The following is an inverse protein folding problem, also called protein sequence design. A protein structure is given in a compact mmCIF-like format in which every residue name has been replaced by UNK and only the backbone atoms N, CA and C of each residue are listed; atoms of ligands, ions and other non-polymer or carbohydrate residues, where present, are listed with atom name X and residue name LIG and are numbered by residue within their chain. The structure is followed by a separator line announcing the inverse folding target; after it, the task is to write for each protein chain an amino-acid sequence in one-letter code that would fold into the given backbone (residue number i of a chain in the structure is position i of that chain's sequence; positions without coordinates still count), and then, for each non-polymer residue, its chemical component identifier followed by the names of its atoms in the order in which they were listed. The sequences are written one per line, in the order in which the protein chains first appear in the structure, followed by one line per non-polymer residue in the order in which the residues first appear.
data_IF_364101637380
#
_entry.id   IF_364101637380
#
_cell.length_a   1.000
_cell.length_b   1.000
_cell.length_c   1.000
_cell.angle_alpha   90.00
_cell.angle_beta   90.00
_cell.angle_gamma   90.00
#
_symmetry.space_group_name_H-M   'P 1'
#
loop_
_entity.id
_entity.type
_entity.pdbx_description
1 polymer ?
#
# COMPACT_ATOMS: atom_id res chain seq x y z
N UNK A 1 0.56 4.88 -5.33
CA UNK A 1 0.32 4.35 -6.40
C UNK A 1 1.74 4.74 -6.91
N UNK A 2 2.41 3.59 -7.92
CA UNK A 2 3.58 4.12 -8.84
C UNK A 2 3.94 5.58 -9.49
N UNK A 3 5.33 5.97 -9.84
CA UNK A 3 5.39 7.10 -10.23
C UNK A 3 4.62 7.09 -11.84
N UNK A 4 4.81 6.07 -12.65
CA UNK A 4 4.30 6.11 -13.92
C UNK A 4 2.63 6.75 -13.94
N UNK A 5 2.19 5.94 -12.86
CA UNK A 5 0.48 6.10 -12.73
C UNK A 5 0.30 7.19 -12.76
N UNK A 6 1.00 8.27 -11.63
CA UNK A 6 0.46 9.48 -10.98
C UNK A 6 0.97 10.33 -12.31
N UNK A 7 2.06 10.03 -13.22
CA UNK A 7 1.98 10.90 -14.47
C UNK A 7 1.53 10.95 -15.39
N UNK A 8 1.25 9.75 -15.69
CA UNK A 8 -0.11 9.54 -17.09
C UNK A 8 -1.43 9.95 -16.34
N UNK A 9 -1.70 10.27 -15.18
CA UNK A 9 -3.00 10.41 -14.59
C UNK A 9 -3.20 11.84 -14.75
N UNK A 10 -2.21 12.75 -13.78
CA UNK A 10 -1.53 13.78 -13.97
C UNK A 10 -2.06 14.55 -15.19
N UNK A 11 -1.05 13.56 -16.67
CA UNK A 11 -1.03 14.10 -17.59
C UNK A 11 -2.57 14.18 -18.76
N UNK A 12 -3.63 13.29 -18.21
CA UNK A 12 -4.94 13.49 -18.69
C UNK A 12 -5.67 14.56 -17.93
N UNK A 13 -5.59 14.56 -16.78
CA UNK A 13 -6.29 15.81 -15.86
C UNK A 13 -5.87 16.60 -16.91
N UNK A 14 -4.77 17.03 -16.55
CA UNK A 14 -4.46 18.46 -17.27
C UNK A 14 -4.61 18.67 -18.72
N UNK A 15 -4.95 17.70 -19.69
CA UNK A 15 -5.01 17.48 -20.74
C UNK A 15 -6.52 18.01 -21.17
N UNK A 16 -6.95 17.57 -20.05
CA UNK A 16 -8.65 17.78 -20.09
C UNK A 16 -9.29 19.03 -19.88
N UNK A 17 -8.26 19.61 -19.01
CA UNK A 17 -8.84 21.19 -18.37
C UNK A 17 -8.11 21.95 -19.12
N UNK A 18 -6.85 21.89 -20.04
CA UNK A 18 -6.03 22.92 -20.27
C UNK A 18 -5.63 22.58 -21.94
N UNK A 19 -5.46 21.55 -22.18
CA UNK A 19 -5.82 21.04 -23.49
C UNK A 19 -5.85 21.68 -24.78
N UNK A 20 -7.05 22.30 -24.63
CA UNK A 20 -7.69 22.80 -25.78
C UNK A 20 -6.99 24.29 -26.09
N UNK A 21 -6.22 25.28 -24.63
CA UNK A 21 -5.77 26.14 -25.34
C UNK A 21 -4.10 26.28 -24.52
N UNK A 22 -3.43 25.32 -23.91
CA UNK A 22 -2.41 24.84 -23.87
C UNK A 22 -1.97 24.21 -25.08
N UNK A 23 -2.58 23.24 -25.68
CA UNK A 23 -2.26 22.49 -26.63
C UNK A 23 -2.33 20.93 -26.08
N UNK A 24 -2.61 19.69 -26.30
CA UNK A 24 -2.79 18.66 -25.78
C UNK A 24 -0.83 18.21 -25.42
N UNK A 25 -0.25 18.25 -26.34
CA UNK A 25 1.01 17.91 -25.61
C UNK A 25 1.77 18.71 -24.36
N UNK A 26 1.51 19.83 -24.67
CA UNK A 26 1.84 20.83 -23.33
C UNK A 26 1.10 21.14 -22.27
N UNK A 27 -0.53 20.34 -22.43
CA UNK A 27 -0.80 20.24 -21.07
C UNK A 27 -0.53 18.54 -20.46
N UNK A 28 -0.49 17.75 -21.30
CA UNK A 28 0.58 16.52 -20.85
C UNK A 28 1.70 16.86 -20.14
N UNK A 29 2.38 17.30 -20.79
CA UNK A 29 3.41 17.53 -19.91
C UNK A 29 3.54 18.21 -18.64
N UNK A 30 3.04 19.33 -18.48
CA UNK A 30 2.59 20.45 -17.43
C UNK A 30 2.01 19.35 -16.36
N UNK A 31 0.42 18.72 -16.95
CA UNK A 31 0.22 17.67 -15.84
C UNK A 31 1.14 16.95 -15.93
N UNK A 32 1.66 16.26 -16.55
CA UNK A 32 2.65 14.82 -15.72
C UNK A 32 3.53 14.93 -14.66
N UNK A 33 4.32 16.66 -14.93
CA UNK A 33 4.66 17.05 -13.98
C UNK A 33 4.21 17.49 -12.42
N UNK A 34 3.02 18.44 -12.47
CA UNK A 34 2.39 18.49 -11.60
C UNK A 34 1.36 16.94 -11.02
N UNK A 35 1.77 16.09 -11.52
CA UNK A 35 1.47 14.62 -11.10
C UNK A 35 2.32 14.12 -10.26
N UNK A 36 4.05 14.38 -10.60
CA UNK A 36 4.52 14.10 -9.56
C UNK A 36 4.90 14.44 -8.27
N UNK A 37 4.66 16.35 -8.24
CA UNK A 37 4.94 16.53 -7.14
C UNK A 37 4.59 16.62 -5.83
N UNK A 38 3.30 15.64 -5.72
CA UNK A 38 3.19 15.46 -4.05
C UNK A 38 4.49 14.39 -3.36
N UNK A 39 5.01 13.09 -4.27
CA UNK A 39 5.83 12.72 -4.26
C UNK A 39 7.30 12.62 -3.68
N UNK A 40 7.43 14.27 -4.52
CA UNK A 40 8.44 15.00 -4.21
C UNK A 40 9.02 15.27 -2.62
N UNK A 41 8.20 14.82 -1.72
CA UNK A 41 8.39 14.82 -0.76
C UNK A 41 8.89 13.90 0.21
N UNK A 42 9.59 12.96 -0.47
CA UNK A 42 10.97 12.06 -0.43
C UNK A 42 12.05 12.30 -0.05
N UNK A 43 12.17 13.63 -0.52
CA UNK A 43 13.69 14.52 -1.04
C UNK A 43 13.98 15.28 0.37
N UNK A 44 12.87 15.34 0.90
CA UNK A 44 12.66 16.21 2.40
C UNK A 44 13.39 15.54 3.66
N UNK A 45 14.47 15.79 4.19
CA UNK A 45 14.89 14.48 5.19
C UNK A 45 14.66 14.42 6.59
N UNK A 46 14.06 13.50 6.82
CA UNK A 46 14.15 13.02 8.17
C UNK A 46 14.60 12.19 9.30
N UNK A 47 14.79 12.50 10.22
CA UNK A 47 15.58 11.98 11.42
C UNK A 47 15.88 10.38 11.23
N UNK A 48 14.73 9.54 11.00
CA UNK A 48 15.18 7.96 10.93
C UNK A 48 14.86 7.52 9.90
N UNK A 49 15.15 6.34 9.29
CA UNK A 49 14.27 5.08 8.47
C UNK A 49 12.41 5.06 8.75
N UNK A 50 11.93 5.04 10.10
CA UNK A 50 10.80 4.87 10.35
C UNK A 50 9.86 6.18 10.19
N UNK A 51 10.51 7.46 10.73
CA UNK A 51 9.84 8.54 10.52
C UNK A 51 9.74 8.80 8.65
N UNK A 52 10.54 8.43 8.35
CA UNK A 52 10.91 8.74 6.89
C UNK A 52 9.64 7.96 6.27
N UNK A 53 9.44 6.86 7.02
CA UNK A 53 7.87 5.85 6.42
C UNK A 53 7.05 6.40 7.02
N UNK A 54 6.70 7.08 8.05
CA UNK A 54 5.25 7.71 9.08
C UNK A 54 5.04 8.86 8.02
N UNK A 55 6.14 9.55 8.13
CA UNK A 55 5.79 11.55 7.30
C UNK A 55 5.54 11.23 6.19
N UNK A 56 5.58 10.20 4.97
CA UNK A 56 5.86 10.12 3.94
C UNK A 56 4.07 10.75 3.54
N UNK A 57 3.84 10.96 2.40
CA UNK A 57 2.20 10.98 2.33
C UNK A 57 1.56 12.02 3.77
N UNK A 58 2.20 12.98 3.63
CA UNK A 58 1.70 13.47 4.86
C UNK A 58 1.26 15.00 4.29
N UNK A 59 2.14 16.40 4.63
CA UNK A 59 1.55 17.31 4.29
C UNK A 59 1.39 17.82 3.23
N UNK A 60 2.07 17.42 1.88
CA UNK A 60 2.21 17.08 0.36
C UNK A 60 1.25 16.25 -0.56
N UNK A 61 0.64 15.34 0.11
CA UNK A 61 -0.99 14.62 -0.12
C UNK A 61 -2.35 15.22 0.61
N UNK A 62 -2.12 16.17 1.18
CA UNK A 62 -3.30 16.95 2.28
C UNK A 62 -3.97 17.86 0.82
N UNK A 63 -5.07 17.56 0.64
CA UNK A 63 -5.95 18.28 -0.27
C UNK A 63 -6.31 19.80 0.25
N UNK A 64 -6.14 19.96 1.67
CA UNK A 64 -6.11 21.66 2.57
C UNK A 64 -5.04 22.15 1.70
N UNK A 65 -3.80 21.20 2.52
CA UNK A 65 -2.42 22.17 1.86
C UNK A 65 -2.25 22.70 0.37
N UNK A 66 -2.78 20.99 -0.57
CA UNK A 66 -2.60 21.33 -2.06
C UNK A 66 -3.78 22.84 -3.10
N UNK A 67 -4.60 22.71 -2.11
CA UNK A 67 -6.17 24.00 -2.15
C UNK A 67 -5.32 25.07 -1.96
N UNK A 68 -4.31 25.29 -0.68
CA UNK A 68 -3.44 26.64 0.09
C UNK A 68 -2.51 26.63 -1.32
N UNK A 69 -1.87 25.57 -1.74
CA UNK A 69 -0.42 26.26 -2.42
C UNK A 69 -1.11 26.54 -4.04
N UNK A 70 -2.09 25.60 -4.50
CA UNK A 70 -3.06 25.78 -6.05
C UNK A 70 -2.41 27.39 -6.63
N UNK A 71 -3.01 28.34 -5.50
CA UNK A 71 -3.30 30.40 -6.20
C UNK A 71 -1.85 29.98 -6.50
N UNK A 72 -0.66 29.68 -5.75
CA UNK A 72 0.35 30.50 -5.82
C UNK A 72 1.42 30.02 -7.05
N UNK A 73 1.00 28.35 -7.33
CA UNK A 73 1.74 27.76 -8.72
C UNK A 73 0.87 27.87 -9.50
N UNK A 74 0.05 28.15 -9.54
CA UNK A 74 -1.16 28.58 -10.83
C UNK A 74 -0.50 29.90 -11.20
N UNK A 75 -0.64 30.93 -10.09
CA UNK A 75 0.24 32.09 -10.68
C UNK A 75 1.32 31.95 -11.38
N UNK A 76 2.10 31.48 -10.76
CA UNK A 76 3.29 31.21 -11.08
C UNK A 76 3.47 30.91 -12.83
N UNK A 77 2.41 29.72 -12.96
CA UNK A 77 2.09 28.92 -14.54
C UNK A 77 1.11 30.32 -15.57
N UNK A 78 0.37 30.97 -14.57
CA UNK A 78 -0.30 32.22 -15.25
C UNK A 78 0.66 33.48 -15.79
N UNK A 79 1.73 33.32 -15.58
CA UNK A 79 2.63 34.64 -15.44
C UNK A 79 3.92 34.38 -16.87
N UNK A 80 3.85 33.32 -16.26
CA UNK A 80 4.87 32.24 -17.21
C UNK A 80 4.50 31.92 -18.81
N UNK A 81 3.36 31.50 -18.85
CA UNK A 81 2.89 31.04 -19.90
C UNK A 81 1.59 31.51 -20.47
N UNK A 82 1.79 32.52 -21.84
CA UNK A 82 0.40 32.98 -22.55
C UNK A 82 -0.60 33.05 -22.50
N UNK A 83 -0.50 31.68 -22.88
CA UNK A 83 -1.74 30.72 -23.01
C UNK A 83 -2.71 30.54 -22.06
N UNK A 84 -1.92 30.56 -20.47
CA UNK A 84 -2.93 30.50 -19.36
C UNK A 84 -3.57 31.83 -18.72
N UNK A 85 -2.82 32.79 -19.52
CA UNK A 85 -3.60 34.21 -18.88
C UNK A 85 -4.95 34.55 -19.04
N UNK A 86 -5.54 33.92 -20.11
CA UNK A 86 -6.89 33.86 -19.95
C UNK A 86 -7.68 32.95 -19.70
N UNK A 87 -6.81 31.95 -19.05
CA UNK A 87 -7.92 30.92 -18.33
C UNK A 87 -7.01 30.64 -16.76
N UNK A 88 -6.94 32.15 -16.10
CA UNK A 88 -6.57 31.89 -14.76
C UNK A 88 -7.36 30.32 -13.77
N UNK A 89 -8.59 30.62 -13.64
CA UNK A 89 -9.66 29.87 -13.11
C UNK A 89 -9.10 28.14 -13.42
N UNK A 90 -9.24 27.98 -15.04
CA UNK A 90 -9.28 26.26 -15.25
C UNK A 90 -7.64 26.48 -15.10
N UNK A 91 -6.79 26.96 -15.11
CA UNK A 91 -5.05 26.90 -14.51
C UNK A 91 -5.32 26.49 -13.54
N UNK A 92 -5.75 27.05 -12.41
CA UNK A 92 -5.95 26.83 -10.61
C UNK A 92 -6.30 25.69 -10.64
N UNK A 93 -7.97 25.34 -11.39
CA UNK A 93 -8.59 24.40 -11.57
C UNK A 93 -7.55 22.92 -11.90
N UNK A 94 -6.75 22.86 -12.85
CA UNK A 94 -6.00 21.71 -13.20
C UNK A 94 -4.83 21.48 -12.09
N UNK A 95 -4.40 22.64 -11.73
CA UNK A 95 -3.04 22.37 -10.84
C UNK A 95 -3.97 21.51 -9.79
N UNK A 96 -4.63 22.08 -8.97
CA UNK A 96 -5.69 21.28 -7.72
C UNK A 96 -5.94 19.95 -8.11
N UNK A 97 -6.25 19.82 -9.46
CA UNK A 97 -7.18 18.59 -9.59
C UNK A 97 -5.95 17.42 -9.95
N UNK A 98 -4.75 18.25 -10.60
CA UNK A 98 -3.33 16.89 -10.84
C UNK A 98 -3.03 16.43 -8.95
N UNK A 99 -2.98 17.37 -8.28
CA UNK A 99 -2.32 17.49 -6.59
C UNK A 99 -3.46 16.37 -5.75
N UNK A 100 -4.72 17.06 -6.48
CA UNK A 100 -5.95 16.22 -5.64
C UNK A 100 -6.08 14.48 -6.17
N UNK A 101 -6.38 14.63 -7.20
CA UNK A 101 -6.81 13.16 -7.90
C UNK A 101 -5.36 12.03 -7.41
N UNK A 102 -3.78 12.66 -7.49
CA UNK A 102 -3.02 12.06 -6.75
C UNK A 102 -3.19 11.46 -5.68
N UNK A 103 -3.19 12.84 -4.59
CA UNK A 103 -3.59 12.17 -2.87
C UNK A 103 -4.39 10.90 -2.80
N UNK A 104 -5.55 11.57 -3.30
CA UNK A 104 -6.88 10.57 -3.57
C UNK A 104 -6.56 8.83 -4.42
N UNK A 105 -5.68 8.80 -5.51
CA UNK A 105 -5.46 7.93 -5.60
C UNK A 105 -4.74 6.92 -5.06
N UNK A 106 -3.86 7.47 -3.83
CA UNK A 106 -2.75 7.34 -3.34
C UNK A 106 -3.75 6.66 -1.98
N UNK A 107 -4.52 7.53 -1.31
CA UNK A 107 -5.47 6.55 -0.48
C UNK A 107 -6.15 5.66 -0.75
N UNK A 108 -6.23 5.60 -2.34
CA UNK A 108 -6.89 4.01 -2.56
C UNK A 108 -5.78 2.95 -2.16
N UNK A 109 -4.86 3.00 -2.08
CA UNK A 109 -3.30 2.01 -1.92
C UNK A 109 -3.77 1.85 -0.65
N UNK A 110 -3.10 0.90 0.16
CA UNK A 110 -2.59 0.17 1.45
C UNK A 110 -1.44 0.87 2.25
N UNK A 111 -1.17 2.04 1.45
CA UNK A 111 0.34 2.82 2.11
C UNK A 111 -0.78 3.79 3.62
N UNK A 112 -1.55 4.03 3.17
CA UNK A 112 -1.57 5.18 4.16
C UNK A 112 -1.33 6.66 3.49
N UNK A 113 -2.30 7.46 3.24
CA UNK A 113 -2.50 8.94 2.56
C UNK A 113 -3.25 10.00 3.73
N UNK A 114 -2.49 10.74 4.60
CA UNK A 114 -3.11 12.12 5.27
C UNK A 114 -3.89 13.13 4.74
N UNK A 115 -5.23 12.61 4.07
CA UNK A 115 -6.14 13.71 3.17
C UNK A 115 -6.32 14.80 3.52
N UNK A 116 -6.47 15.05 5.24
CA UNK A 116 -7.03 16.23 5.74
C UNK A 116 -6.12 16.57 7.19
N UNK A 117 -4.50 15.87 6.90
CA UNK A 117 -3.70 17.15 7.39
C UNK A 117 -3.55 18.82 7.08
N UNK A 118 -3.64 19.77 8.49
CA UNK A 118 -3.24 19.04 9.86
C UNK A 118 -4.90 19.02 11.01
N UNK A 119 -5.22 19.17 10.35
CA UNK A 119 -6.67 18.55 10.60
C UNK A 119 -7.31 17.43 11.63
N UNK A 120 -6.64 16.26 10.79
CA UNK A 120 -6.64 14.63 11.13
C UNK A 120 -5.07 14.57 10.59
N UNK A 121 -4.83 13.83 11.53
CA UNK A 121 -3.67 12.97 11.55
C UNK A 121 -3.60 11.22 10.49
N UNK A 122 -4.96 10.55 11.15
CA UNK A 122 -5.32 9.58 10.73
C UNK A 122 -4.83 8.82 9.36
N UNK A 123 -3.94 8.07 8.92
CA UNK A 123 -3.89 7.83 7.24
C UNK A 123 -5.04 7.39 6.43
N UNK A 124 -5.56 7.60 5.84
CA UNK A 124 -6.24 6.84 4.58
C UNK A 124 -5.97 5.57 3.68
N UNK A 125 -6.11 4.80 4.04
CA UNK A 125 -5.39 3.45 3.43
C UNK A 125 -6.48 2.60 2.87
N UNK A 126 -7.24 2.79 2.15
CA UNK A 126 -8.36 1.65 1.60
C UNK A 126 -7.95 0.36 1.05
N UNK A 127 -7.16 0.49 0.27
CA UNK A 127 -6.24 -0.60 -0.08
C UNK A 127 -7.36 -1.73 -1.40
N UNK A 128 -7.67 -0.98 -1.88
CA UNK A 128 -8.37 -1.66 -3.19
C UNK A 128 -7.75 -1.96 -4.19
N UNK A 129 -6.58 -1.22 -4.83
CA UNK A 129 -5.58 -1.13 -5.65
C UNK A 129 -4.42 -0.79 -5.23
N UNK A 130 -3.95 -2.64 -5.99
CA UNK A 130 -2.33 -2.47 -6.23
C UNK A 130 -1.88 -1.24 -6.14
N UNK A 131 -0.55 -1.17 -5.67
CA UNK A 131 0.62 0.38 -6.20
C UNK A 131 0.80 0.05 -7.60
N UNK A 132 1.37 -1.24 -8.26
CA UNK A 132 1.48 -1.34 -9.68
C UNK A 132 0.20 -2.12 -10.41
N UNK A 133 -0.48 -1.40 -11.27
CA UNK A 133 -1.77 -1.82 -12.06
C UNK A 133 -1.87 -1.61 -13.66
N UNK A 134 -1.83 -2.26 -14.14
CA UNK A 134 -1.68 -2.01 -15.96
C UNK A 134 -2.45 -1.71 -16.30
N UNK A 135 -4.21 -2.27 -15.33
CA UNK A 135 -5.58 -2.65 -16.10
C UNK A 135 -5.87 -0.95 -15.81
N UNK A 136 -5.21 -0.16 -14.60
CA UNK A 136 -5.63 1.49 -14.51
C UNK A 136 -4.74 1.96 -15.33
N UNK A 137 -3.17 1.95 -15.50
CA UNK A 137 -2.21 2.48 -16.04
C UNK A 137 -2.49 2.41 -17.59
N UNK A 138 -2.31 1.46 -18.01
CA UNK A 138 -2.31 1.24 -19.39
C UNK A 138 -3.40 2.43 -20.26
N UNK A 139 -4.35 2.52 -20.04
CA UNK A 139 -5.29 3.33 -20.80
C UNK A 139 -5.03 4.51 -20.75
N UNK A 140 -4.46 4.88 -19.56
CA UNK A 140 -3.75 6.39 -19.30
C UNK A 140 -3.10 7.06 -19.82
N UNK A 141 -1.91 5.51 -20.31
CA UNK A 141 -0.66 5.87 -21.04
C UNK A 141 -0.61 5.89 -22.15
N UNK A 142 -2.03 5.32 -22.80
CA UNK A 142 -2.28 5.42 -24.22
C UNK A 142 -2.44 6.72 -24.56
N UNK A 143 -3.78 7.29 -23.97
CA UNK A 143 -4.21 8.54 -24.02
C UNK A 143 -3.02 9.48 -24.14
N UNK A 144 -2.28 9.43 -22.60
CA UNK A 144 -1.02 10.33 -23.15
C UNK A 144 0.26 10.26 -23.62
N UNK A 145 0.63 9.36 -24.35
CA UNK A 145 1.17 9.05 -25.72
C UNK A 145 0.31 9.71 -26.77
N UNK A 146 -0.80 9.47 -27.39
CA UNK A 146 -1.45 10.12 -28.05
C UNK A 146 -1.21 11.58 -27.99
N UNK A 147 -1.63 12.59 -27.22
CA UNK A 147 -1.53 13.94 -26.45
C UNK A 147 -0.35 14.27 -26.62
N UNK A 148 0.95 13.76 -26.64
CA UNK A 148 2.25 14.23 -26.60
C UNK A 148 2.51 13.90 -27.92
N UNK A 149 2.03 13.06 -28.74
CA UNK A 149 2.51 12.92 -30.45
C UNK A 149 1.26 13.84 -31.27
N UNK A 150 0.45 14.49 -30.37
CA UNK A 150 -0.98 15.59 -31.27
C UNK A 150 -0.35 16.70 -31.26
N UNK A 151 0.04 17.10 -32.28
CA UNK A 151 0.12 18.56 -32.86
C UNK A 151 -0.78 19.66 -32.37
N UNK A 152 -2.28 19.43 -32.67
CA UNK A 152 -3.34 20.16 -32.18
C UNK A 152 -4.42 19.78 -31.95
N UNK A 153 -5.03 20.31 -30.98
CA UNK A 153 -6.16 19.87 -30.62
C UNK A 153 -7.60 19.45 -31.41
N UNK A 154 -8.23 18.04 -31.26
CA UNK A 154 -9.35 17.87 -32.03
C UNK A 154 -10.52 17.40 -30.82
N UNK A 155 -11.62 17.23 -31.51
CA UNK A 155 -12.76 17.12 -30.53
C UNK A 155 -12.72 15.73 -30.51
N UNK A 156 -11.79 14.72 -31.58
CA UNK A 156 -11.53 13.47 -30.58
C UNK A 156 -10.96 13.29 -29.46
N UNK A 157 -9.61 13.71 -29.58
CA UNK A 157 -8.74 13.49 -28.09
C UNK A 157 -9.87 14.12 -27.50
N UNK A 158 -10.26 14.98 -27.35
CA UNK A 158 -11.58 15.68 -26.23
C UNK A 158 -11.66 14.42 -25.56
N UNK A 159 -12.46 13.87 -26.64
CA UNK A 159 -13.58 12.86 -25.95
C UNK A 159 -12.48 11.28 -25.16
N UNK A 160 -11.89 11.30 -26.14
CA UNK A 160 -11.28 10.42 -25.92
C UNK A 160 -9.81 10.49 -24.18
N UNK A 161 -9.60 11.79 -24.12
CA UNK A 161 -9.45 11.51 -22.49
C UNK A 161 -10.47 11.75 -21.48
N UNK A 162 -11.99 11.92 -21.71
CA UNK A 162 -12.83 12.35 -21.08
C UNK A 162 -13.29 10.50 -21.08
N UNK A 163 -13.14 9.57 -21.63
CA UNK A 163 -13.35 8.77 -21.56
C UNK A 163 -12.80 7.45 -20.76
N UNK A 164 -11.11 8.21 -21.04
CA UNK A 164 -10.09 7.51 -20.35
C UNK A 164 -10.32 7.95 -18.65
N UNK A 165 -10.73 8.88 -18.27
CA UNK A 165 -10.77 9.19 -16.95
C UNK A 165 -12.10 9.15 -16.36
N UNK A 166 -13.32 8.73 -17.11
CA UNK A 166 -14.18 7.96 -16.82
C UNK A 166 -13.90 6.75 -16.36
N UNK A 167 -13.48 5.82 -17.63
CA UNK A 167 -13.05 4.50 -17.22
C UNK A 167 -11.97 4.21 -16.11
N UNK A 168 -11.22 5.10 -15.81
CA UNK A 168 -9.94 5.25 -14.48
C UNK A 168 -11.05 4.92 -13.53
N UNK A 169 -12.17 6.48 -13.34
CA UNK A 169 -12.71 6.34 -12.45
C UNK A 169 -13.79 5.37 -12.17
N UNK A 170 -14.32 4.82 -13.15
CA UNK A 170 -14.91 3.43 -12.47
C UNK A 170 -14.67 2.41 -12.43
N UNK A 171 -13.46 1.93 -12.64
CA UNK A 171 -11.94 0.89 -12.47
C UNK A 171 -12.05 1.43 -10.79
N UNK A 172 -12.02 2.33 -10.38
CA UNK A 172 -11.66 2.81 -8.73
C UNK A 172 -13.18 2.32 -8.22
N UNK A 173 -14.21 2.48 -8.48
CA UNK A 173 -14.97 2.37 -8.17
C UNK A 173 -15.21 0.50 -8.35
N UNK A 174 -15.36 -0.03 -9.28
CA UNK A 174 -14.83 -1.48 -9.26
C UNK A 174 -14.15 -2.41 -8.18
N UNK A 175 -12.89 -1.56 -8.06
CA UNK A 175 -11.47 -2.04 -7.16
C UNK A 175 -12.22 -2.14 -5.80
N UNK A 176 -13.11 -0.80 -5.35
CA UNK A 176 -13.55 -1.05 -4.26
C UNK A 176 -15.14 -1.85 -3.59
N UNK A 177 -15.66 -2.35 -5.35
CA UNK A 177 -16.58 -3.25 -4.91
C UNK A 177 -16.06 -4.50 -4.67
N UNK A 178 -15.05 -4.99 -5.39
CA UNK A 178 -14.29 -6.27 -5.63
C UNK A 178 -13.66 -6.64 -4.10
N UNK A 179 -13.20 -5.52 -3.35
CA UNK A 179 -12.70 -5.80 -2.20
C UNK A 179 -13.82 -5.34 -1.35
N UNK A 180 -14.82 -5.09 -1.11
CA UNK A 180 -16.51 -5.31 -0.49
C UNK A 180 -16.75 -7.02 -0.69
N UNK A 181 -16.83 -7.49 -1.94
CA UNK A 181 -17.36 -9.31 -2.29
C UNK A 181 -16.11 -9.76 -1.24
N UNK A 182 -14.62 -9.51 -1.69
CA UNK A 182 -13.66 -10.43 -0.72
C UNK A 182 -13.76 -10.49 0.23
N UNK A 183 -13.73 -9.15 0.78
CA UNK A 183 -14.35 -9.39 2.56
C UNK A 183 -15.45 -10.28 2.93
N UNK A 184 -16.70 -9.60 2.09
CA UNK A 184 -17.84 -10.58 2.09
C UNK A 184 -17.78 -12.17 2.34
N UNK A 185 -16.95 -12.31 1.67
CA UNK A 185 -16.78 -14.02 0.98
C UNK A 185 -16.03 -14.67 2.57
N UNK A 186 -14.56 -13.92 3.08
CA UNK A 186 -13.78 -13.75 3.43
C UNK A 186 -14.63 -14.27 5.00
N UNK A 187 -15.30 -12.83 5.59
CA UNK A 187 -16.16 -13.04 6.92
C UNK A 187 -17.40 -14.25 6.53
N UNK A 188 -17.47 -14.87 5.44
CA UNK A 188 -18.76 -16.36 5.64
C UNK A 188 -17.67 -17.05 6.00
N UNK A 189 -16.44 -17.83 5.19
CA UNK A 189 -15.57 -18.87 5.36
C UNK A 189 -15.16 -18.94 7.25
N UNK A 190 -14.75 -17.59 7.89
CA UNK A 190 -14.48 -16.98 9.14
C UNK A 190 -15.67 -17.32 9.67
N UNK A 191 -16.50 -17.49 9.54
CA UNK A 191 -18.21 -17.52 10.61
C UNK A 191 -18.11 -18.98 10.51
N UNK A 192 -18.19 -19.65 9.29
CA UNK A 192 -18.55 -20.88 9.11
C UNK A 192 -17.41 -22.02 9.88
N UNK A 193 -16.13 -21.36 9.94
CA UNK A 193 -15.04 -21.78 10.50
C UNK A 193 -15.02 -21.91 12.43
N UNK A 194 -16.46 -21.08 12.49
CA UNK A 194 -16.40 -20.29 14.33
C UNK A 194 -15.20 -19.42 14.77
N UNK A 195 -14.93 -18.88 13.90
CA UNK A 195 -13.89 -17.65 14.37
C UNK A 195 -14.27 -16.71 13.89
N UNK A 196 -14.29 -15.73 14.82
CA UNK A 196 -14.50 -14.55 15.43
C UNK A 196 -13.35 -13.53 15.20
N UNK A 197 -12.99 -13.09 14.25
CA UNK A 197 -11.54 -12.22 13.66
C UNK A 197 -11.43 -11.15 15.08
N UNK A 198 -10.22 -10.42 15.13
CA UNK A 198 -10.42 -9.14 15.82
C UNK A 198 -10.05 -7.62 14.76
N UNK A 199 -9.66 -8.03 13.92
CA UNK A 199 -9.43 -7.23 12.32
C UNK A 199 -9.10 -8.38 11.29
N UNK A 200 -9.59 -7.56 10.24
CA UNK A 200 -9.60 -7.90 8.54
C UNK A 200 -9.75 -7.19 7.70
N UNK A 201 -8.33 -7.40 6.61
CA UNK A 201 -8.07 -6.64 6.00
C UNK A 201 -8.35 -7.32 4.68
N UNK A 202 -8.78 -6.79 3.39
CA UNK A 202 -8.45 -7.49 2.25
C UNK A 202 -7.73 -6.36 1.04
N UNK A 203 -6.58 -6.70 0.33
CA UNK A 203 -5.52 -6.23 -0.06
C UNK A 203 -5.42 -7.01 -1.75
N UNK A 204 -5.54 -6.12 -2.42
CA UNK A 204 -5.15 -7.10 -4.00
C UNK A 204 -4.35 -7.56 -4.59
N UNK A 205 -3.92 -8.92 -4.94
CA UNK A 205 -2.64 -8.91 -5.36
C UNK A 205 -1.82 -8.04 -6.42
N UNK A 206 -0.83 -8.37 -7.05
CA UNK A 206 -0.07 -7.85 -7.58
C UNK A 206 -0.39 -7.85 -9.17
N UNK A 207 -0.81 -6.56 -9.74
CA UNK A 207 -1.05 -6.14 -11.37
C UNK A 207 -2.49 -7.06 -11.07
N UNK A 208 -3.46 -7.14 -10.33
CA UNK A 208 -4.88 -7.34 -10.84
C UNK A 208 -5.41 -7.18 -9.69
N UNK A 209 -7.02 -6.84 -10.10
CA UNK A 209 -7.92 -6.26 -9.36
C UNK A 209 -9.14 -7.87 -8.99
N UNK A 210 -9.00 -8.82 -9.70
CA UNK A 210 -9.66 -9.75 -9.26
C UNK A 210 -9.02 -11.39 -8.60
N UNK A 211 -7.93 -11.29 -7.67
CA UNK A 211 -7.36 -11.87 -6.81
C UNK A 211 -6.90 -11.46 -5.63
N UNK A 212 -7.02 -11.87 -4.28
CA UNK A 212 -6.89 -10.50 -3.32
C UNK A 212 -6.33 -11.85 -2.17
N UNK A 213 -5.68 -11.16 -1.11
CA UNK A 213 -5.24 -11.40 -0.30
C UNK A 213 -6.12 -10.84 1.48
N UNK A 214 -6.95 -11.71 2.14
CA UNK A 214 -7.07 -11.54 3.14
C UNK A 214 -6.44 -11.55 4.41
N UNK A 215 -6.11 -10.60 5.55
CA UNK A 215 -5.38 -10.64 6.66
C UNK A 215 -6.08 -10.80 7.78
N UNK A 216 -6.61 -11.97 8.07
CA UNK A 216 -7.06 -12.04 9.66
C UNK A 216 -6.70 -11.89 10.68
N UNK A 217 -6.41 -11.33 11.81
CA UNK A 217 -5.78 -11.26 12.65
C UNK A 217 -6.74 -11.32 13.91
N UNK A 218 -6.29 -12.55 14.55
CA UNK A 218 -6.63 -13.01 16.24
C UNK A 218 -5.61 -13.60 16.64
N UNK A 219 -6.14 -13.31 17.86
CA UNK A 219 -4.92 -12.90 19.28
C UNK A 219 -3.70 -13.35 18.72
N UNK A 220 -2.07 -13.61 19.06
CA UNK A 220 -1.15 -13.77 18.64
C UNK A 220 -0.90 -14.71 17.05
N UNK A 221 -1.83 -14.76 16.33
CA UNK A 221 -2.08 -15.37 14.85
C UNK A 221 -2.60 -14.19 14.25
N UNK A 222 -1.96 -14.18 12.37
CA UNK A 222 -2.61 -13.99 11.55
C UNK A 222 -3.00 -14.88 10.55
N UNK A 223 -3.91 -15.23 9.49
CA UNK A 223 -4.06 -15.73 8.71
C UNK A 223 -4.40 -15.33 7.25
N UNK A 224 -3.73 -15.61 6.68
CA UNK A 224 -3.21 -15.35 4.84
C UNK A 224 -4.57 -16.14 4.09
N UNK A 225 -5.42 -15.43 3.91
CA UNK A 225 -6.20 -15.90 2.90
C UNK A 225 -6.68 -15.52 1.21
N UNK A 226 -6.15 -16.20 0.58
CA UNK A 226 -6.89 -15.84 -0.87
C UNK A 226 -7.49 -16.28 -1.67
N UNK A 227 -8.52 -15.44 -2.42
CA UNK A 227 -9.68 -15.35 -2.78
C UNK A 227 -9.94 -14.43 -3.84
N UNK A 228 -10.55 -15.32 -4.87
CA UNK A 228 -10.74 -14.70 -6.04
C UNK A 228 -12.15 -13.80 -6.17
N UNK A 229 -12.32 -12.94 -6.77
CA UNK A 229 -13.55 -11.78 -6.64
C UNK A 229 -14.96 -12.82 -6.93
N UNK A 230 -14.48 -13.62 -8.08
CA UNK A 230 -15.51 -14.31 -9.00
C UNK A 230 -14.93 -15.62 -8.83
N UNK A 231 -15.82 -16.72 -8.63
CA UNK A 231 -16.15 -18.14 -8.33
C UNK A 231 -16.18 -18.08 -6.58
N UNK A 232 -16.22 -19.42 -6.42
CA UNK A 232 -16.45 -19.99 -4.89
C UNK A 232 -15.41 -19.92 -4.28
N UNK A 233 -16.03 -20.17 -2.76
CA UNK A 233 -14.64 -20.09 -1.72
C UNK A 233 -14.22 -21.35 -1.37
N UNK A 234 -14.63 -22.92 -2.19
CA UNK A 234 -14.01 -23.85 -1.70
C UNK A 234 -12.80 -24.02 -1.64
N UNK A 235 -12.02 -23.25 -3.46
CA UNK A 235 -10.27 -23.77 -3.81
C UNK A 235 -9.91 -22.17 -2.81
N UNK A 236 -10.22 -21.50 -1.49
CA UNK A 236 -9.93 -20.22 -1.13
C UNK A 236 -8.61 -21.35 -0.01
N UNK A 237 -7.00 -20.78 -0.16
CA UNK A 237 -6.06 -21.67 0.66
C UNK A 237 -5.84 -20.18 1.79
N UNK A 238 -5.74 -20.80 3.05
CA UNK A 238 -5.68 -20.52 4.13
C UNK A 238 -4.59 -20.87 4.88
N UNK A 239 -3.42 -20.20 5.40
CA UNK A 239 -2.72 -19.98 5.49
C UNK A 239 -2.14 -19.44 7.14
N UNK A 240 -1.62 -20.05 8.44
CA UNK A 240 -1.53 -19.45 9.61
C UNK A 240 -0.47 -19.22 9.95
N UNK A 241 -0.05 -18.04 10.62
CA UNK A 241 1.49 -17.65 10.55
C UNK A 241 1.43 -16.64 12.16
N UNK A 242 2.19 -17.18 13.63
CA UNK A 242 2.73 -16.48 14.43
C UNK A 242 2.97 -14.97 14.32
N UNK A 243 2.45 -14.35 14.90
CA UNK A 243 2.81 -12.46 15.10
C UNK A 243 3.91 -12.69 16.20
N UNK A 244 4.31 -12.99 17.06
CA UNK A 244 4.93 -13.14 18.17
C UNK A 244 4.43 -11.79 19.06
N UNK A 245 3.58 -11.37 19.42
CA UNK A 245 3.43 -10.46 19.83
C UNK A 245 3.96 -10.49 21.39
N UNK A 246 4.41 -11.18 21.92
CA UNK A 246 5.09 -11.62 23.31
C UNK A 246 6.35 -10.73 23.42
N UNK A 247 7.27 -10.69 22.49
CA UNK A 247 8.00 -10.07 22.11
C UNK A 247 7.47 -8.20 22.26
N UNK A 248 6.45 -8.06 22.38
CA UNK A 248 5.95 -6.69 21.71
C UNK A 248 6.33 -6.08 23.84
N UNK A 249 5.66 -7.14 24.71
CA UNK A 249 6.13 -6.62 26.08
C UNK A 249 7.99 -6.25 26.56
N UNK A 250 8.26 -7.04 25.46
CA UNK A 250 9.99 -6.41 25.74
C UNK A 250 10.22 -4.90 24.83
N UNK A 251 9.61 -4.54 24.43
CA UNK A 251 9.27 -3.05 23.82
C UNK A 251 9.34 -2.09 24.29
N UNK A 252 8.71 -1.98 25.32
CA UNK A 252 8.02 -1.07 26.74
C UNK A 252 7.62 0.15 26.16
N UNK A 253 8.96 1.51 26.37
CA UNK A 253 8.52 3.02 25.30
C UNK A 253 9.08 2.85 24.40
N UNK A 254 9.70 2.08 24.05
CA UNK A 254 9.98 1.97 22.40
C UNK A 254 9.78 3.41 21.15
N UNK A 255 10.04 4.17 20.71
CA UNK A 255 9.36 4.96 20.38
C UNK A 255 9.21 4.62 18.70
N UNK A 256 10.10 3.90 17.59
CA UNK A 256 9.62 3.42 16.75
C UNK A 256 8.81 2.28 16.69
N UNK A 257 8.90 1.53 17.47
CA UNK A 257 7.71 0.36 17.92
C UNK A 257 6.03 1.27 18.14
N UNK A 258 5.96 1.98 18.39
CA UNK A 258 4.59 2.71 19.06
C UNK A 258 4.38 3.34 17.71
N UNK A 259 5.19 4.04 16.84
CA UNK A 259 5.19 4.53 15.69
C UNK A 259 4.82 3.74 14.58
N UNK A 260 5.24 2.88 14.82
CA UNK A 260 5.59 1.40 13.08
C UNK A 260 4.03 1.07 14.05
N UNK A 261 3.63 0.41 14.90
CA UNK A 261 2.49 -0.33 15.75
C UNK A 261 1.14 0.43 15.39
N UNK A 262 1.26 2.30 15.64
CA UNK A 262 0.05 3.00 15.10
C UNK A 262 -0.29 2.92 13.91
N UNK A 263 0.95 3.25 13.01
CA UNK A 263 0.96 3.18 11.70
C UNK A 263 0.18 1.85 10.66
N UNK A 264 0.75 0.78 11.29
CA UNK A 264 0.08 -0.59 11.08
C UNK A 264 -1.12 -0.86 11.30
N UNK A 265 -1.56 -0.15 12.34
CA UNK A 265 -2.89 -0.11 12.62
C UNK A 265 -3.35 -1.67 13.58
N UNK A 266 -2.19 -1.97 14.16
CA UNK A 266 -1.72 -3.05 14.43
C UNK A 266 -1.61 -4.20 13.32
N UNK A 267 -1.78 -4.39 11.70
CA UNK A 267 -1.07 -5.56 11.15
C UNK A 267 0.49 -5.73 10.98
N UNK A 268 0.94 -6.33 12.58
CA UNK A 268 2.15 -6.55 12.35
C UNK A 268 2.37 -8.18 13.03
N UNK A 269 3.72 -7.99 12.73
CA UNK A 269 4.32 -9.51 13.83
C UNK A 269 6.08 -8.80 13.50
N UNK A 270 6.15 -9.79 14.97
CA UNK A 270 7.69 -9.43 15.55
C UNK A 270 8.10 -11.12 14.86
N UNK A 271 9.62 -10.58 14.51
CA UNK A 271 10.38 -11.30 14.71
C UNK A 271 12.01 -11.19 15.28
N UNK A 272 12.22 -12.57 16.32
CA UNK A 272 13.95 -12.18 16.67
C UNK A 272 14.58 -13.10 15.54
N UNK A 273 15.85 -12.38 15.31
CA UNK A 273 17.10 -12.49 14.86
C UNK A 273 18.11 -12.53 15.35
N UNK A 274 18.54 -13.22 16.11
CA UNK A 274 19.96 -13.34 16.88
C UNK A 274 19.25 -13.08 17.92
N UNK A 275 20.24 -11.35 17.99
CA UNK A 275 20.15 -10.53 19.22
C UNK A 275 18.75 -9.06 18.99
N UNK A 276 18.38 -9.32 17.20
CA UNK A 276 17.81 -8.27 16.93
C UNK A 276 16.29 -8.44 17.04
N UNK A 277 15.44 -7.70 17.22
CA UNK A 277 14.13 -7.61 17.02
C UNK A 277 13.66 -7.00 15.56
N UNK A 278 13.05 -7.38 15.09
CA UNK A 278 12.51 -7.41 13.84
C UNK A 278 10.80 -6.89 13.87
N UNK A 279 10.64 -6.08 13.46
CA UNK A 279 9.57 -5.27 13.02
C UNK A 279 8.95 -5.78 11.69
N UNK A 280 7.88 -6.46 11.05
CA UNK A 280 7.09 -6.13 9.82
C UNK A 280 6.11 -6.00 9.39
N UNK A 281 5.77 -5.01 8.76
CA UNK A 281 3.91 -4.56 7.94
C UNK A 281 3.58 -5.72 7.08
N UNK A 282 2.52 -6.59 8.12
CA UNK A 282 1.81 -7.12 7.54
C UNK A 282 1.22 -7.39 5.78
N UNK A 283 0.60 -5.26 6.03
CA UNK A 283 0.05 -5.17 4.83
C UNK A 283 1.10 -4.98 3.42
N UNK A 284 2.34 -4.90 3.55
CA UNK A 284 3.41 -4.25 2.54
C UNK A 284 4.40 -5.86 2.51
N UNK A 285 3.94 -6.94 1.10
CA UNK A 285 3.96 -7.81 0.69
C UNK A 285 3.54 -8.90 1.05
N UNK A 286 4.13 -10.20 1.02
CA UNK A 286 3.82 -11.51 1.21
C UNK A 286 4.62 -12.34 2.00
N UNK A 287 3.92 -13.15 2.69
CA UNK A 287 4.53 -13.66 3.14
C UNK A 287 5.22 -14.98 3.22
N UNK A 288 6.87 -15.10 3.92
CA UNK A 288 7.55 -14.31 4.74
C UNK A 288 7.98 -12.86 4.51
N UNK A 289 7.96 -12.38 3.14
CA UNK A 289 8.68 -11.66 2.60
C UNK A 289 8.26 -10.09 2.40
N UNK A 290 8.23 -9.18 3.05
CA UNK A 290 8.09 -7.62 3.72
C UNK A 290 8.54 -6.82 2.63
N UNK A 291 8.35 -5.95 2.59
CA UNK A 291 8.81 -4.58 1.93
C UNK A 291 9.13 -3.71 2.89
N UNK A 292 8.49 -3.66 4.04
CA UNK A 292 8.68 -2.62 5.40
C UNK A 292 8.93 -3.44 6.45
N UNK A 293 10.01 -3.86 6.48
CA UNK A 293 10.57 -4.40 7.77
C UNK A 293 11.59 -3.42 8.37
N UNK A 294 11.69 -3.87 9.57
CA UNK A 294 13.07 -2.72 10.21
C UNK A 294 13.06 -3.52 11.51
N UNK A 295 14.82 -3.03 11.97
CA UNK A 295 15.28 -3.23 12.91
C UNK A 295 14.79 -2.37 14.07
N UNK A 296 14.25 -2.60 15.00
CA UNK A 296 13.71 -1.70 16.42
C UNK A 296 14.27 -2.02 17.36
N UNK A 297 14.59 -3.08 17.88
CA UNK A 297 15.69 -3.37 19.03
C UNK A 297 16.46 -4.17 18.78
N UNK A 298 17.71 -4.11 20.25
CA UNK A 298 18.49 -5.25 19.99
C UNK A 298 18.23 -6.16 21.98
N UNK A 299 18.33 -7.28 21.69
CA UNK A 299 17.94 -8.07 23.34
C UNK A 299 19.73 -7.75 23.44
N UNK A 300 19.65 -7.86 24.68
CA UNK A 300 21.03 -7.80 26.01
C UNK A 300 20.26 -8.88 27.29
N UNK A 301 21.48 -9.25 27.90
CA UNK A 301 21.39 -9.77 28.96
C UNK A 301 20.37 -9.10 29.95
N UNK A 302 20.71 -7.82 29.94
CA UNK A 302 19.70 -6.68 30.32
C UNK A 302 18.42 -6.53 30.46
N UNK A 303 17.67 -7.24 29.59
CA UNK A 303 16.85 -6.62 28.84
C UNK A 303 16.89 -6.31 27.28
N UNK A 304 16.14 -5.81 26.74
CA UNK A 304 16.24 -4.69 25.40
C UNK A 304 16.72 -3.40 25.29
N UNK A 305 17.62 -2.80 24.37
CA UNK A 305 18.08 -1.86 24.24
C UNK A 305 17.46 -1.59 22.84
N UNK A 306 17.10 0.51 23.05
CA UNK A 306 16.82 1.07 21.92
C UNK A 306 17.74 0.70 20.93
N UNK A 307 17.64 0.96 19.63
CA UNK A 307 18.50 0.93 18.43
C UNK A 307 18.06 2.38 17.84
N UNK A 308 19.16 2.73 17.09
CA UNK A 308 18.54 3.07 15.91
C UNK A 308 17.91 3.00 14.66
N UNK A 309 16.66 2.86 14.11
CA UNK A 309 15.69 2.06 13.15
C UNK A 309 16.37 1.77 12.02
N UNK A 310 16.98 0.65 11.58
CA UNK A 310 17.20 0.47 10.06
C UNK A 310 16.39 -0.65 9.79
N UNK A 311 16.17 -0.42 8.09
CA UNK A 311 15.79 -0.77 7.05
C UNK A 311 16.50 -2.37 6.90
N UNK A 312 15.27 -3.20 6.95
CA UNK A 312 15.91 -4.41 6.83
C UNK A 312 15.40 -4.70 5.21
N UNK A 313 16.40 -5.18 3.89
CA UNK A 313 15.85 -5.41 2.84
C UNK A 313 15.94 -6.97 2.59
N UNK A 314 14.72 -7.43 1.66
CA UNK A 314 14.63 -9.08 1.33
C UNK A 314 14.22 -9.14 0.12
N UNK A 315 14.02 -10.32 -0.34
CA UNK A 315 13.12 -10.89 -1.43
C UNK A 315 11.71 -9.94 -1.79
N UNK A 316 11.17 -9.73 -2.69
CA UNK A 316 9.94 -9.34 -2.81
C UNK A 316 9.22 -10.39 -3.39
N UNK A 317 9.57 -11.58 -3.27
CA UNK A 317 9.03 -12.58 -4.29
C UNK A 317 9.57 -13.93 -3.80
N UNK A 318 8.36 -14.89 -3.79
CA UNK A 318 9.14 -16.62 -3.42
C UNK A 318 9.41 -16.91 -4.60
N UNK A 319 10.08 -18.32 -4.88
CA UNK A 319 10.05 -18.87 -5.79
C UNK A 319 8.48 -19.57 -6.33
N UNK A 320 8.43 -19.33 -7.63
CA UNK A 320 7.09 -19.89 -7.75
C UNK A 320 5.68 -18.96 -7.60
N UNK A 321 5.93 -17.79 -6.99
CA UNK A 321 4.87 -17.29 -6.73
C UNK A 321 4.08 -16.03 -7.69
N UNK A 322 4.89 -16.18 -8.93
CA UNK A 322 4.24 -15.83 -10.36
C UNK A 322 3.30 -16.82 -10.79
N UNK A 323 3.69 -17.95 -10.93
CA UNK A 323 2.90 -19.07 -11.25
C UNK A 323 2.24 -19.62 -10.47
N UNK A 324 2.05 -19.53 -9.52
CA UNK A 324 0.87 -19.00 -8.19
C UNK A 324 -0.02 -18.13 -9.04
N UNK A 325 0.28 -17.18 -8.59
CA UNK A 325 -0.61 -16.10 -9.03
C UNK A 325 -0.97 -16.08 -10.22
N UNK A 326 -0.72 -16.59 -11.79
CA UNK A 326 -1.23 -16.47 -12.79
C UNK A 326 -2.10 -17.86 -13.06
N UNK A 327 -1.66 -18.84 -12.21
CA UNK A 327 -2.78 -20.33 -11.90
C UNK A 327 -3.91 -20.05 -11.73
N UNK A 328 -3.90 -19.18 -10.40
CA UNK A 328 -5.15 -18.63 -9.48
C UNK A 328 -6.07 -18.07 -10.12
N UNK A 329 -5.26 -16.45 -11.24
CA UNK A 329 -6.42 -15.64 -11.68
C UNK A 329 -6.83 -16.79 -13.16
N UNK A 330 -6.14 -17.57 -13.68
CA UNK A 330 -6.80 -18.72 -14.99
C UNK A 330 -7.72 -19.61 -13.99
N UNK A 331 -8.46 -19.13 -12.90
CA UNK A 331 -8.92 -20.31 -12.02
C UNK A 331 -8.44 -22.02 -12.22
N UNK A 332 -7.16 -22.06 -11.98
CA UNK A 332 -6.59 -22.51 -11.63
C UNK A 332 -5.92 -23.47 -10.70
N UNK A 333 -7.02 -23.28 -9.62
CA UNK A 333 -6.61 -23.58 -8.27
C UNK A 333 -5.26 -24.14 -7.57
N UNK A 334 -4.48 -23.31 -7.26
CA UNK A 334 -3.03 -23.73 -7.11
C UNK A 334 -2.62 -23.21 -5.18
N UNK A 335 -2.43 -23.68 -4.45
CA UNK A 335 -1.59 -23.48 -3.13
C UNK A 335 -0.34 -22.48 -3.75
N UNK A 336 0.02 -21.90 -3.04
CA UNK A 336 1.15 -20.77 -2.85
C UNK A 336 2.22 -21.58 -2.78
N UNK A 337 3.29 -21.89 -3.42
CA UNK A 337 4.55 -22.46 -2.39
C UNK A 337 5.06 -22.20 -1.79
N UNK A 338 5.90 -20.81 -1.68
CA UNK A 338 6.50 -20.56 -0.09
C UNK A 338 5.30 -20.75 1.18
N UNK A 339 3.71 -20.18 1.18
CA UNK A 339 3.61 -20.59 2.38
C UNK A 339 2.86 -21.56 2.32
N UNK A 340 2.68 -22.77 2.16
CA UNK A 340 2.54 -24.17 1.46
C UNK A 340 3.10 -25.16 3.18
N UNK A 341 3.91 -25.27 3.70
CA UNK A 341 3.96 -25.43 4.98
C UNK A 341 3.17 -25.15 5.99
N UNK A 342 3.08 -23.95 6.06
CA UNK A 342 1.65 -23.11 7.37
C UNK A 342 0.47 -23.27 6.34
N UNK A 343 0.14 -24.04 5.41
CA UNK A 343 -1.41 -24.52 5.24
C UNK A 343 -2.19 -24.99 6.26
N UNK A 344 -3.64 -24.58 6.15
CA UNK A 344 -4.46 -25.57 7.31
C UNK A 344 -5.67 -25.37 6.34
N UNK A 345 -6.45 -26.12 6.77
CA UNK A 345 -7.81 -26.22 6.56
C UNK A 345 -8.82 -25.24 7.21
N UNK A 346 -9.98 -25.04 6.68
CA UNK A 346 -10.61 -23.86 7.56
C UNK A 346 -11.65 -24.31 8.44
N UNK A 347 -11.99 -26.06 8.51
CA UNK A 347 -12.27 -26.62 9.98
C UNK A 347 -11.90 -26.19 10.69
N UNK A 348 -10.32 -26.60 10.22
CA UNK A 348 -9.38 -26.96 11.77
C UNK A 348 -8.91 -25.44 12.40
N UNK A 349 -9.33 -24.54 11.81
CA UNK A 349 -8.51 -22.99 12.06
C UNK A 349 -9.45 -22.13 14.08
N UNK A 350 -10.58 -22.55 13.87
CA UNK A 350 -11.03 -22.43 15.11
C UNK A 350 -10.03 -22.56 16.36
N UNK A 351 -10.04 -24.38 16.36
CA UNK A 351 -8.73 -24.84 17.12
C UNK A 351 -7.48 -24.26 17.42
N UNK A 352 -6.57 -24.29 16.27
CA UNK A 352 -5.92 -23.95 15.90
C UNK A 352 -4.44 -21.92 16.69
N UNK A 353 -6.58 -21.34 16.72
CA UNK A 353 -6.15 -19.31 16.63
C UNK A 353 -6.60 -19.75 17.91
N UNK A 354 -7.09 -20.54 18.78
CA UNK A 354 -7.49 -20.30 20.15
C UNK A 354 -6.62 -20.62 21.28
N UNK A 355 -5.43 -20.63 20.66
CA UNK A 355 -4.00 -20.79 21.97
C UNK A 355 -3.69 -19.73 21.92
N UNK A 356 -3.81 -19.47 23.29
CA UNK A 356 -2.91 -18.34 24.06
C UNK A 356 -1.19 -18.76 24.48
N UNK A 357 -0.60 -17.96 24.02
CA UNK A 357 0.90 -18.26 24.51
C UNK A 357 0.99 -17.37 25.59
N UNK A 358 2.02 -18.06 26.33
CA UNK A 358 2.43 -17.92 27.85
C UNK A 358 4.06 -16.34 27.06
N UNK A 359 3.71 -15.41 28.17
CA UNK A 359 4.71 -14.11 28.50
C UNK A 359 6.35 -14.64 27.92
N UNK A 360 7.06 -13.93 27.48
CA UNK A 360 8.70 -14.36 27.04
C UNK A 360 9.45 -13.87 28.07
N UNK A 361 10.63 -14.25 28.66
CA UNK A 361 11.27 -13.96 29.19
C UNK A 361 12.49 -12.95 27.95
N UNK A 362 12.43 -11.34 28.15
CA UNK A 362 13.16 -10.46 27.44
C UNK A 362 14.35 -10.37 27.68
N UNK A 363 15.18 -11.47 27.80
CA UNK A 363 16.35 -11.68 28.36
C UNK A 363 17.27 -12.67 27.04
N UNK A 364 18.36 -11.91 26.46
CA UNK A 364 18.81 -13.01 25.89
C UNK A 364 19.38 -14.28 26.39
N UNK A 365 18.76 -15.47 25.71
CA UNK A 365 19.00 -16.81 27.25
C UNK A 365 20.42 -17.07 26.33
N UNK A 366 21.77 -16.88 27.12
CA UNK A 366 23.10 -17.35 26.40
C UNK A 366 22.90 -18.65 25.65
N UNK A 367 23.64 -18.82 24.26
CA UNK A 367 23.67 -19.90 23.60
C UNK A 367 23.99 -21.31 24.18
N UNK A 368 22.94 -22.27 24.04
CA UNK A 368 23.13 -23.74 24.61
C UNK A 368 24.88 -24.53 24.77
N UNK A 369 25.22 -24.00 25.98
CA UNK A 369 26.71 -24.53 26.22
C UNK A 369 26.84 -25.57 25.25
N UNK A 370 28.14 -25.33 24.35
CA UNK A 370 28.84 -26.20 24.24
C UNK A 370 30.06 -26.61 24.99
N UNK A 371 29.68 -27.88 25.42
CA UNK A 371 29.93 -28.58 26.32
C UNK A 371 31.26 -28.72 25.97
N UNK A 372 32.37 -27.42 26.72
CA UNK A 372 33.66 -27.62 26.64
C UNK A 372 34.04 -28.92 27.99
N UNK A 373 34.40 -29.95 27.73
CA UNK A 373 35.23 -31.21 28.05
C UNK A 373 36.36 -30.88 28.14
N UNK A 374 36.61 -29.88 29.39
CA UNK A 374 38.03 -29.28 29.68
C UNK A 374 39.22 -31.43 29.65
N UNK A 375 40.11 -30.98 29.94
CA UNK A 375 41.10 -31.96 28.97
C UNK A 375 41.04 -32.89 30.36
#
# INVERSE_FOLDING_TARGET
MDTLTQIVLGAGVCVAVLGRRLGPRRAAIAGGLLGTLPDLDVLIPAGDPVETFVSHRGFSHSLIIQAMVTPVIGEAMVRLIAACQQQRWQTYAAIYLCLSTHALLDAMTIYGTKLFWPLSLEPFGVGSVFIIDPLYTIPLLLITIIALCSGRWTEGLGKTVIVALVLSTAYQVWCVGAQRIVLSKAKNLLRQAGVTQDSLLAIPLPFTSLFWRTIVLKNDHYVNLYLPVFGDTQHATLYIHPRHLSLASCLGDNSAFKQLSSFSQGFYRLDQYRDVIQYSDLRMGLTPNYIFSYAIATLSANGTKEMAPRRIFGPRSGPGDFDWLFANLLHHPKMRPTEKPHWIKAADLAHTVGQKYAQLDCRLKPPAGETRKNP
#
